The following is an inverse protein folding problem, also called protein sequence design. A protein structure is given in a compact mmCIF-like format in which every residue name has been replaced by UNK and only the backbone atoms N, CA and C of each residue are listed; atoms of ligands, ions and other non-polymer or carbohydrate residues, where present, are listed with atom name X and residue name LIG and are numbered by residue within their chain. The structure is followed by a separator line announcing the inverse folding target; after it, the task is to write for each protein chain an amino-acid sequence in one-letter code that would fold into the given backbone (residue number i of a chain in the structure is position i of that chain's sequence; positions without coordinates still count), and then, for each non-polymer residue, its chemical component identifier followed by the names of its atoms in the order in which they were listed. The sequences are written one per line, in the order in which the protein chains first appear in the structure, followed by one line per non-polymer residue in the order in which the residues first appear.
data_IF_367052580926
#
_entry.id   IF_367052580926
#
_cell.length_a   1.000
_cell.length_b   1.000
_cell.length_c   1.000
_cell.angle_alpha   90.00
_cell.angle_beta   90.00
_cell.angle_gamma   90.00
#
_symmetry.space_group_name_H-M   'P 1'
#
loop_
_entity.id
_entity.type
_entity.pdbx_description
1 polymer ?
#
# COMPACT_ATOMS: atom_id res chain seq x y z
N UNK A 1 -23.74 12.01 -25.38
CA UNK A 1 -24.32 10.67 -25.01
C UNK A 1 -23.34 10.71 -22.65
N UNK A 2 -24.31 10.59 -22.32
CA UNK A 2 -24.14 9.82 -20.82
C UNK A 2 -23.56 8.91 -20.50
N UNK A 3 -22.51 9.06 -19.20
CA UNK A 3 -21.79 8.00 -19.06
C UNK A 3 -22.60 7.20 -17.73
N UNK A 4 -22.27 6.11 -17.72
CA UNK A 4 -22.70 5.28 -16.45
C UNK A 4 -21.22 4.70 -15.39
N UNK A 5 -20.91 5.80 -14.38
CA UNK A 5 -20.69 5.96 -13.68
C UNK A 5 -20.57 4.92 -12.50
N UNK A 6 -21.62 4.19 -12.58
CA UNK A 6 -22.23 3.08 -11.81
C UNK A 6 -21.37 1.87 -12.30
N UNK A 7 -21.70 1.60 -13.27
CA UNK A 7 -21.09 0.59 -14.22
C UNK A 7 -19.34 0.28 -14.31
N UNK A 8 -19.19 2.14 -14.35
CA UNK A 8 -17.49 2.24 -14.14
C UNK A 8 -17.09 1.77 -13.00
N UNK A 9 -17.53 1.78 -12.03
CA UNK A 9 -17.53 1.64 -10.43
C UNK A 9 -17.18 0.22 -10.07
N UNK A 10 -18.22 -0.53 -10.70
CA UNK A 10 -18.49 -2.21 -10.37
C UNK A 10 -17.36 -2.43 -11.10
N UNK A 11 -17.04 -2.08 -12.25
CA UNK A 11 -15.68 -2.94 -12.94
C UNK A 11 -14.13 -1.98 -12.87
N UNK A 12 -14.25 -1.69 -12.03
CA UNK A 12 -12.92 -1.15 -11.49
C UNK A 12 -12.99 -1.57 -10.30
N UNK A 13 -13.90 -2.08 -9.28
CA UNK A 13 -13.39 -2.72 -8.17
C UNK A 13 -13.26 -3.82 -8.60
N UNK A 14 -14.04 -4.86 -9.45
CA UNK A 14 -13.77 -6.29 -10.15
C UNK A 14 -12.24 -6.44 -10.52
N UNK A 15 -11.62 -5.43 -11.33
CA UNK A 15 -10.21 -4.91 -11.79
C UNK A 15 -9.36 -5.72 -10.44
N UNK A 16 -9.74 -5.01 -8.96
CA UNK A 16 -8.90 -5.45 -8.12
C UNK A 16 -8.93 -6.63 -7.49
N UNK A 17 -10.08 -7.61 -7.76
CA UNK A 17 -10.33 -8.80 -7.97
C UNK A 17 -9.15 -10.05 -9.21
N UNK A 18 -9.57 -9.02 -9.85
CA UNK A 18 -8.76 -9.94 -11.00
C UNK A 18 -7.37 -9.70 -10.71
N UNK A 19 -6.48 -8.95 -9.60
CA UNK A 19 -5.19 -8.64 -9.27
C UNK A 19 -4.73 -9.69 -8.10
N UNK A 20 -5.24 -10.04 -7.53
CA UNK A 20 -5.45 -10.70 -6.50
C UNK A 20 -4.57 -11.98 -6.47
N UNK A 21 -3.20 -11.51 -5.22
CA UNK A 21 -1.81 -12.87 -4.98
C UNK A 21 -2.67 -13.74 -4.39
N UNK A 22 -1.93 -14.88 -4.29
CA UNK A 22 -2.18 -15.63 -2.75
C UNK A 22 -3.50 -16.63 -3.48
N UNK A 23 -3.91 -17.49 -2.00
CA UNK A 23 -4.75 -18.19 -1.97
C UNK A 23 -6.22 -16.76 -2.00
N UNK A 24 -7.09 -17.19 -3.21
CA UNK A 24 -8.28 -16.77 -3.51
C UNK A 24 -9.05 -16.53 -2.35
N UNK A 25 -10.12 -15.89 -2.48
CA UNK A 25 -11.46 -16.44 -1.26
C UNK A 25 -12.91 -17.41 -2.25
N UNK A 26 -13.21 -18.09 -1.86
CA UNK A 26 -14.41 -18.99 -2.20
C UNK A 26 -15.51 -18.10 -3.29
N UNK A 27 -15.22 -16.78 -2.84
CA UNK A 27 -16.58 -15.46 -3.80
C UNK A 27 -15.81 -14.97 -4.72
N UNK A 28 -15.13 -14.91 -5.11
CA UNK A 28 -14.17 -14.85 -6.23
C UNK A 28 -14.68 -14.76 -7.05
N UNK A 29 -15.34 -13.39 -7.98
CA UNK A 29 -16.28 -13.35 -9.20
C UNK A 29 -15.26 -13.30 -10.05
N UNK A 30 -13.86 -12.87 -10.27
CA UNK A 30 -13.16 -13.40 -11.30
C UNK A 30 -12.54 -14.24 -11.58
N UNK A 31 -13.63 -15.32 -12.15
CA UNK A 31 -13.50 -16.92 -12.35
C UNK A 31 -12.01 -17.58 -12.90
N UNK A 32 -11.31 -16.64 -13.82
CA UNK A 32 -10.67 -17.05 -14.57
C UNK A 32 -9.17 -16.91 -14.28
N UNK A 33 -9.32 -16.24 -12.69
CA UNK A 33 -7.96 -16.38 -11.64
C UNK A 33 -7.91 -17.16 -11.04
N UNK A 34 -7.02 -18.09 -10.17
CA UNK A 34 -6.65 -19.03 -9.21
C UNK A 34 -5.98 -18.95 -8.19
N UNK A 35 -5.87 -19.73 -7.68
CA UNK A 35 -4.62 -19.59 -6.08
C UNK A 35 -3.34 -19.57 -7.03
N UNK A 36 -2.57 -18.38 -6.55
CA UNK A 36 -1.20 -18.47 -7.25
C UNK A 36 0.02 -17.92 -5.91
N UNK A 37 1.14 -17.64 -5.95
CA UNK A 37 2.08 -17.37 -5.66
C UNK A 37 1.90 -17.99 -3.73
N UNK A 38 1.66 -18.94 -3.65
CA UNK A 38 1.53 -19.53 -1.88
C UNK A 38 2.88 -19.62 -1.38
N UNK A 39 3.94 -19.78 -2.00
CA UNK A 39 5.04 -20.26 -1.45
C UNK A 39 5.81 -18.25 -0.77
N UNK A 40 5.30 -17.29 -1.17
CA UNK A 40 5.83 -15.96 -0.84
C UNK A 40 6.24 -15.89 0.50
N UNK A 41 7.59 -15.90 0.12
CA UNK A 41 8.06 -15.44 1.85
C UNK A 41 8.91 -16.90 2.73
N UNK A 42 7.98 -17.81 2.65
CA UNK A 42 8.37 -19.36 2.87
C UNK A 42 9.97 -19.50 2.51
N UNK A 43 10.86 -19.09 2.20
CA UNK A 43 12.16 -18.93 2.18
C UNK A 43 12.68 -18.09 2.77
N UNK A 44 12.69 -17.60 3.99
CA UNK A 44 12.99 -16.48 4.68
C UNK A 44 11.94 -16.85 6.08
N UNK A 45 11.19 -17.67 5.99
CA UNK A 45 10.42 -18.13 7.37
C UNK A 45 9.32 -17.20 7.29
N UNK A 46 8.71 -16.32 6.92
CA UNK A 46 7.56 -16.27 7.04
C UNK A 46 6.53 -15.90 5.83
N UNK A 47 5.29 -15.66 5.99
CA UNK A 47 4.53 -15.52 5.54
C UNK A 47 3.82 -14.22 4.39
N UNK A 48 4.19 -14.49 3.27
CA UNK A 48 3.86 -12.97 2.50
C UNK A 48 2.84 -13.50 1.12
N UNK A 49 2.05 -14.73 1.08
CA UNK A 49 1.34 -14.67 0.47
C UNK A 49 -0.20 -13.23 0.86
N UNK A 50 -0.74 -13.47 -0.39
CA UNK A 50 -1.58 -12.12 -0.62
C UNK A 50 -1.45 -11.10 -1.12
N UNK A 51 -2.43 -9.97 -1.23
CA UNK A 51 -2.22 -8.77 -1.81
C UNK A 51 -2.44 -8.80 -2.79
N UNK A 52 -2.17 -7.77 -3.59
CA UNK A 52 -2.12 -7.51 -4.86
C UNK A 52 -0.83 -7.23 -6.48
N UNK A 53 -1.45 -8.00 -7.54
CA UNK A 53 0.26 -8.12 -8.13
C UNK A 53 -0.46 -6.52 -8.58
N UNK A 54 1.05 -6.33 -9.41
CA UNK A 54 1.26 -4.46 -9.61
C UNK A 54 0.40 -4.13 -10.76
N UNK A 55 1.04 -4.82 -11.81
CA UNK A 55 -0.16 -4.25 -13.03
C UNK A 55 -0.11 -5.51 -13.78
N UNK A 56 0.57 -5.60 -14.96
CA UNK A 56 0.51 -6.81 -15.89
C UNK A 56 1.49 -7.78 -15.71
N UNK A 57 2.23 -7.43 -14.42
CA UNK A 57 3.38 -8.17 -14.00
C UNK A 57 2.56 -9.29 -12.43
N UNK A 58 3.63 -9.79 -12.18
CA UNK A 58 3.47 -11.01 -11.07
C UNK A 58 4.26 -10.43 -10.03
N UNK A 59 4.74 -9.49 -9.91
CA UNK A 59 5.83 -8.70 -8.75
C UNK A 59 4.26 -7.99 -8.09
N UNK A 60 5.15 -8.33 -6.46
CA UNK A 60 4.25 -7.20 -5.41
C UNK A 60 4.91 -6.03 -5.19
N UNK A 61 5.12 -5.07 -5.91
CA UNK A 61 5.44 -3.39 -4.89
C UNK A 61 4.69 -3.10 -4.53
N UNK A 62 5.02 -3.33 -3.04
CA UNK A 62 4.20 -2.86 -1.32
C UNK A 62 4.01 -1.25 -1.70
N UNK A 63 4.71 -0.28 -2.10
CA UNK A 63 5.05 0.71 -2.47
C UNK A 63 3.29 1.34 -2.81
N UNK A 64 3.62 1.39 -4.30
CA UNK A 64 2.33 1.42 -5.12
C UNK A 64 0.75 1.02 -4.59
N UNK A 65 0.91 -0.52 -4.03
CA UNK A 65 -0.55 -1.62 -3.51
C UNK A 65 -0.47 -0.51 -2.15
N UNK A 66 0.51 0.23 -1.16
CA UNK A 66 -0.18 0.86 -0.08
C UNK A 66 -1.03 1.99 -0.71
N UNK A 67 -0.29 2.96 -1.48
CA UNK A 67 -1.02 4.09 -1.77
C UNK A 67 -2.27 3.62 -2.69
N UNK A 68 -2.50 2.69 -3.15
CA UNK A 68 -3.54 2.40 -4.09
C UNK A 68 -4.41 2.38 -2.58
N UNK A 69 -4.45 1.34 -1.78
CA UNK A 69 -5.07 0.92 -0.83
C UNK A 69 -5.33 2.43 0.29
N UNK A 70 -4.69 3.21 0.54
CA UNK A 70 -4.68 4.46 0.82
C UNK A 70 -6.04 5.41 0.39
N UNK A 71 -5.96 5.53 -1.26
CA UNK A 71 -6.99 6.60 -1.74
C UNK A 71 -8.00 5.67 -2.06
N UNK A 72 -8.24 4.19 -2.01
CA UNK A 72 -9.53 3.20 -1.60
C UNK A 72 -9.95 3.83 -0.42
N UNK A 73 -9.20 3.59 0.50
CA UNK A 73 -9.88 3.89 2.18
C UNK A 73 -10.56 5.21 2.00
N UNK A 74 -9.60 6.36 1.45
CA UNK A 74 -9.97 7.91 1.39
C UNK A 74 -11.05 7.58 0.65
N UNK A 75 -11.48 7.09 -0.18
CA UNK A 75 -12.30 6.90 -0.98
C UNK A 75 -13.75 6.60 -0.47
N UNK A 76 -13.89 5.76 -0.07
CA UNK A 76 -14.92 5.34 1.04
C UNK A 76 -15.22 6.13 2.39
N UNK A 77 -14.16 6.79 2.49
CA UNK A 77 -14.25 7.83 4.14
C UNK A 77 -15.23 8.27 3.51
N UNK A 78 -14.96 9.32 2.12
CA UNK A 78 -15.44 10.53 1.44
C UNK A 78 -16.76 9.96 0.67
N UNK A 79 -17.01 9.12 -0.33
CA UNK A 79 -17.46 8.92 -0.68
C UNK A 79 -18.29 7.55 -0.77
N UNK A 80 -18.59 6.65 0.46
CA UNK A 80 -19.16 5.39 0.45
C UNK A 80 -20.10 5.37 0.45
N UNK A 81 -21.08 6.40 0.70
CA UNK A 81 -22.29 6.53 0.72
C UNK A 81 -23.31 6.61 0.10
N UNK A 82 -22.08 6.95 -1.26
CA UNK A 82 -22.42 7.37 -3.04
C UNK A 82 -22.09 5.84 -4.18
N UNK A 83 -21.42 5.05 -3.02
CA UNK A 83 -21.19 3.39 -3.66
C UNK A 83 -22.33 2.44 -4.57
N UNK A 84 -23.18 2.60 -3.37
CA UNK A 84 -24.39 1.61 -3.36
C UNK A 84 -23.76 0.54 -3.11
N UNK A 85 -24.04 -0.73 -3.99
CA UNK A 85 -23.56 -1.98 -3.69
C UNK A 85 -22.19 -2.50 -3.73
N UNK A 86 -21.44 -1.51 -4.30
CA UNK A 86 -20.24 -1.62 -4.69
C UNK A 86 -19.63 -1.55 -3.21
N UNK A 87 -20.29 -0.71 -2.66
CA UNK A 87 -19.38 -0.28 -1.06
C UNK A 87 -19.13 -1.17 -0.30
N UNK A 88 -19.40 -2.74 -0.18
CA UNK A 88 -19.15 -3.80 0.43
C UNK A 88 -17.64 -4.40 -0.34
N UNK A 89 -18.00 -4.16 -1.61
CA UNK A 89 -16.33 -5.09 -2.74
C UNK A 89 -15.42 -4.33 -2.20
N UNK A 90 -15.80 -2.77 -2.37
CA UNK A 90 -14.85 -1.68 -1.91
C UNK A 90 -13.98 -1.58 -0.51
N UNK A 91 -15.00 -2.24 0.19
CA UNK A 91 -14.02 -2.47 1.40
C UNK A 91 -13.54 -3.74 1.48
N UNK A 92 -14.17 -4.88 1.16
CA UNK A 92 -13.24 -6.51 0.66
C UNK A 92 -11.57 -5.77 -0.38
N UNK A 93 -11.88 -5.04 -1.13
CA UNK A 93 -10.43 -4.33 -2.13
C UNK A 93 -9.74 -3.76 -1.10
N UNK A 94 -9.95 -3.02 0.12
CA UNK A 94 -9.30 -2.37 0.88
C UNK A 94 -8.90 -3.28 2.10
N UNK A 95 -9.28 -4.32 2.42
CA UNK A 95 -9.27 -5.32 3.53
C UNK A 95 -8.15 -6.58 2.84
N UNK A 96 -8.05 -6.68 1.46
CA UNK A 96 -7.22 -7.52 0.77
C UNK A 96 -5.69 -6.73 0.92
N UNK A 97 -5.63 -5.33 0.83
CA UNK A 97 -4.62 -5.02 0.52
C UNK A 97 -4.13 -5.08 2.03
N UNK A 98 -4.39 -4.60 2.84
CA UNK A 98 -4.40 -4.37 4.31
C UNK A 98 -3.76 -5.67 4.73
N UNK A 99 -4.60 -6.68 4.37
CA UNK A 99 -4.04 -8.21 5.11
C UNK A 99 -2.64 -8.27 4.78
N UNK A 100 -2.32 -8.03 3.22
CA UNK A 100 -0.78 -7.94 3.05
C UNK A 100 -0.02 -7.21 3.43
N UNK A 101 -0.52 -5.99 4.52
CA UNK A 101 0.57 -4.73 4.63
C UNK A 101 0.89 -4.86 6.06
N UNK A 102 -0.05 -5.84 6.48
CA UNK A 102 0.03 -6.58 8.05
C UNK A 102 1.02 -7.91 8.41
N UNK A 103 1.04 -8.38 7.24
CA UNK A 103 1.91 -9.55 7.04
C UNK A 103 3.49 -8.94 6.92
N UNK A 104 4.02 -8.31 6.09
CA UNK A 104 4.65 -7.55 5.53
C UNK A 104 5.32 -6.54 6.51
N UNK A 105 4.51 -6.19 7.31
CA UNK A 105 5.42 -5.30 8.70
C UNK A 105 5.52 -6.11 9.53
N UNK A 106 5.07 -7.27 9.77
CA UNK A 106 4.66 -8.16 10.86
C UNK A 106 5.73 -8.41 11.84
N UNK A 107 7.02 -8.45 11.32
CA UNK A 107 8.75 -8.69 11.98
C UNK A 107 9.23 -7.37 12.38
N UNK A 108 9.33 -7.20 13.70
CA UNK A 108 9.99 -6.22 14.05
C UNK A 108 11.17 -5.60 13.54
N UNK A 109 11.26 -4.11 13.24
CA UNK A 109 12.26 -3.63 12.46
C UNK A 109 12.72 -3.76 11.06
N UNK A 110 11.40 -4.20 10.37
CA UNK A 110 11.31 -5.02 8.75
C UNK A 110 10.47 -4.37 7.99
N UNK A 111 10.71 -4.12 7.19
CA UNK A 111 9.51 -3.72 6.35
C UNK A 111 9.63 -3.96 4.69
N UNK A 112 8.85 -5.38 4.86
CA UNK A 112 9.06 -6.27 3.17
C UNK A 112 8.08 -5.19 2.26
N UNK A 113 8.94 -4.82 1.44
CA UNK A 113 8.47 -3.80 0.23
C UNK A 113 8.56 -4.23 -1.25
N UNK A 114 8.54 -5.31 -1.19
CA UNK A 114 8.92 -6.03 -2.89
C UNK A 114 9.08 -7.82 -2.55
N UNK A 115 8.12 -8.35 -3.05
CA UNK A 115 7.98 -9.85 -3.03
C UNK A 115 7.71 -10.49 -5.08
N UNK A 116 8.82 -10.89 -5.60
CA UNK A 116 9.27 -11.21 -7.05
C UNK A 116 10.29 -10.38 -7.15
N UNK A 117 11.26 -10.97 -8.15
CA UNK A 117 12.56 -10.10 -8.91
C UNK A 117 11.84 -9.82 -10.95
N UNK A 118 11.53 -7.82 -10.11
CA UNK A 118 11.08 -7.43 -11.08
C UNK A 118 11.72 -8.33 -12.90
N UNK A 119 12.74 -8.00 -13.16
CA UNK A 119 13.43 -8.17 -14.38
C UNK A 119 13.17 -9.88 -14.96
N UNK A 120 13.24 -10.60 -13.96
CA UNK A 120 13.00 -11.95 -14.11
C UNK A 120 11.81 -12.31 -14.27
N UNK A 121 11.08 -12.01 -13.55
CA UNK A 121 9.51 -11.72 -14.07
C UNK A 121 9.08 -11.28 -15.39
N UNK A 122 9.42 -9.94 -15.70
CA UNK A 122 9.31 -9.12 -16.82
C UNK A 122 9.68 -10.29 -17.95
N UNK A 123 10.61 -10.68 -17.54
CA UNK A 123 11.33 -11.81 -18.83
C UNK A 123 10.50 -12.95 -19.00
N UNK A 124 9.21 -13.36 -18.49
CA UNK A 124 8.55 -14.27 -18.51
C UNK A 124 6.45 -13.62 -18.61
N UNK A 125 6.38 -14.44 -19.86
CA UNK A 125 5.02 -14.27 -20.14
C UNK A 125 4.29 -15.41 -19.25
N UNK A 126 3.46 -15.62 -18.47
CA UNK A 126 2.83 -16.81 -17.94
C UNK A 126 1.75 -15.80 -16.73
N UNK A 127 0.20 -17.10 -16.61
CA UNK A 127 -0.40 -17.20 -15.91
C UNK A 127 0.44 -17.43 -14.63
N UNK A 128 -0.01 -16.38 -13.53
CA UNK A 128 0.59 -16.45 -12.10
C UNK A 128 0.50 -17.83 -11.47
N UNK A 129 -0.56 -18.25 -11.94
CA UNK A 129 -0.96 -19.77 -11.37
C UNK A 129 0.23 -20.60 -12.02
N UNK A 130 1.17 -20.45 -12.72
CA UNK A 130 2.05 -21.40 -13.28
C UNK A 130 4.01 -21.08 -13.30
N UNK A 131 4.13 -19.87 -12.10
CA UNK A 131 4.75 -19.25 -11.93
C UNK A 131 5.84 -20.08 -11.61
N UNK A 132 6.97 -19.94 -12.49
CA UNK A 132 8.06 -20.27 -11.88
C UNK A 132 9.58 -19.93 -11.86
N UNK A 133 9.37 -18.33 -12.22
CA UNK A 133 10.04 -17.39 -11.89
C UNK A 133 10.25 -17.13 -10.85
N UNK A 134 12.02 -16.30 -9.96
CA UNK A 134 12.47 -16.17 -8.99
C UNK A 134 12.00 -15.01 -8.05
N UNK A 135 11.10 -15.58 -6.77
CA UNK A 135 10.01 -14.63 -5.71
C UNK A 135 10.86 -14.17 -4.94
N UNK A 136 12.02 -13.83 -5.21
CA UNK A 136 12.66 -12.85 -3.64
C UNK A 136 12.17 -12.10 -2.98
N UNK A 137 12.40 -11.59 -1.90
CA UNK A 137 11.85 -11.01 -1.02
C UNK A 137 12.61 -9.82 -0.87
N UNK A 138 12.37 -8.02 -0.79
CA UNK A 138 13.14 -7.64 -0.44
C UNK A 138 12.60 -6.89 0.72
N UNK A 139 13.50 -6.06 1.22
CA UNK A 139 13.23 -5.24 2.77
C UNK A 139 13.35 -4.79 3.15
N UNK A 140 13.37 -3.11 3.78
CA UNK A 140 13.90 -2.63 4.50
C UNK A 140 13.74 -2.73 5.88
N UNK A 141 15.54 -2.24 6.17
CA UNK A 141 15.69 -2.72 8.13
C UNK A 141 16.45 -1.41 8.39
N UNK A 142 17.04 -1.44 9.91
CA UNK A 142 17.62 -0.92 10.60
C UNK A 142 18.90 0.24 9.55
N UNK A 143 19.40 -0.44 9.26
CA UNK A 143 20.42 -0.47 8.35
C UNK A 143 20.25 0.14 7.14
N UNK A 144 19.13 -0.69 6.48
CA UNK A 144 18.77 -0.16 4.76
C UNK A 144 17.40 0.11 5.13
N UNK A 145 16.90 1.79 5.60
CA UNK A 145 15.69 1.72 5.95
C UNK A 145 15.20 2.48 4.76
N UNK A 146 13.90 2.55 5.11
CA UNK A 146 13.13 3.23 3.87
C UNK A 146 11.53 4.19 4.49
N UNK A 147 11.87 5.28 4.70
CA UNK A 147 10.81 6.29 4.96
C UNK A 147 9.76 6.41 4.29
N UNK A 148 9.57 6.58 3.09
CA UNK A 148 8.90 6.64 1.79
C UNK A 148 7.83 5.15 1.92
N UNK A 149 8.30 4.28 1.87
CA UNK A 149 7.18 2.89 1.92
C UNK A 149 6.75 2.47 3.46
N UNK A 150 7.36 3.11 3.94
CA UNK A 150 6.77 2.94 5.78
C UNK A 150 5.94 3.75 5.85
N UNK A 151 5.86 4.98 5.64
CA UNK A 151 4.96 5.73 6.11
C UNK A 151 3.78 5.70 5.16
N UNK A 152 3.65 5.17 3.17
CA UNK A 152 2.79 5.27 3.28
C UNK A 152 2.17 3.78 3.20
N UNK A 153 2.77 2.93 4.21
CA UNK A 153 1.87 1.64 4.85
C UNK A 153 0.91 2.21 6.06
N UNK A 154 1.90 2.97 6.60
CA UNK A 154 1.31 3.50 7.55
C UNK A 154 -0.05 4.48 7.39
N UNK A 155 0.24 4.94 6.35
CA UNK A 155 -0.79 5.84 6.10
C UNK A 155 -2.56 4.97 5.08
N UNK A 156 -2.08 3.96 4.56
CA UNK A 156 -3.14 3.12 4.11
C UNK A 156 -3.55 1.98 5.40
N UNK A 157 -3.08 1.56 6.47
CA UNK A 157 -3.15 1.18 7.50
C UNK A 157 -4.01 1.82 8.62
N UNK A 158 -3.95 3.45 8.85
CA UNK A 158 -4.46 4.44 9.57
C UNK A 158 -5.76 4.73 8.53
N UNK A 159 -5.68 5.25 7.32
CA UNK A 159 -7.28 5.36 6.98
C UNK A 159 -7.70 4.13 6.75
N UNK A 160 -7.51 3.14 6.93
CA UNK A 160 -8.43 1.87 6.44
C UNK A 160 -8.93 1.42 8.51
N UNK A 161 -7.80 1.45 9.17
CA UNK A 161 -8.64 1.94 10.37
C UNK A 161 -9.75 2.84 11.04
N UNK A 162 -9.96 3.65 10.03
CA UNK A 162 -10.76 4.43 10.18
C UNK A 162 -12.12 4.29 9.66
N UNK A 163 -11.89 3.18 8.19
CA UNK A 163 -12.98 2.73 7.67
C UNK A 163 -13.82 1.82 8.20
N UNK A 164 -12.90 0.91 9.20
CA UNK A 164 -13.67 -0.09 9.89
C UNK A 164 -13.94 -0.08 11.38
N UNK A 165 -13.51 1.20 11.77
CA UNK A 165 -14.01 1.76 12.90
C UNK A 165 -15.25 1.05 13.50
N UNK A 166 -16.16 1.22 13.45
CA UNK A 166 -17.21 0.74 13.70
C UNK A 166 -18.30 -0.78 13.02
N UNK A 167 -17.67 -0.95 11.84
CA UNK A 167 -18.31 -2.26 11.26
C UNK A 167 -16.51 -3.39 11.94
N UNK A 168 -15.73 -3.16 11.88
CA UNK A 168 -14.56 -4.01 12.63
C UNK A 168 -13.64 -3.83 13.45
N UNK A 169 -14.08 -3.16 14.58
CA UNK A 169 -13.51 -3.06 15.52
C UNK A 169 -11.66 -3.45 15.94
N UNK A 170 -11.78 -4.76 16.10
CA UNK A 170 -10.89 -5.71 16.47
C UNK A 170 -9.87 -5.25 15.22
N UNK A 171 -10.38 -5.33 14.41
CA UNK A 171 -9.51 -5.49 13.11
C UNK A 171 -8.78 -3.25 12.78
N UNK A 172 -9.85 -2.20 13.08
CA UNK A 172 -9.48 -1.14 13.21
C UNK A 172 -8.50 -1.13 13.82
N UNK A 173 -8.63 -1.26 15.24
CA UNK A 173 -7.46 -1.12 16.18
C UNK A 173 -6.38 -1.75 16.20
N UNK A 174 -6.23 -3.08 15.89
CA UNK A 174 -4.92 -4.03 15.10
C UNK A 174 -4.18 -3.46 13.95
N UNK A 175 -4.94 -2.47 12.74
CA UNK A 175 -4.28 -1.90 12.00
C UNK A 175 -3.75 -0.38 12.41
N UNK A 176 -4.51 0.29 13.44
CA UNK A 176 -4.38 1.80 13.75
C UNK A 176 -2.76 1.06 14.87
N UNK A 177 -3.08 -0.10 15.40
CA UNK A 177 -1.89 -0.24 16.36
C UNK A 177 -0.24 -0.52 15.79
N UNK A 178 -0.76 -1.37 14.26
CA UNK A 178 0.83 -1.56 13.60
C UNK A 178 1.19 -0.48 12.74
N UNK A 179 0.06 0.87 12.33
CA UNK A 179 0.29 2.17 11.56
C UNK A 179 1.20 3.09 12.19
N UNK A 180 1.42 3.17 13.36
CA UNK A 180 1.87 4.00 14.27
C UNK A 180 3.61 2.95 14.44
N UNK A 181 3.52 2.26 14.43
CA UNK A 181 4.99 1.15 14.56
C UNK A 181 5.84 1.30 13.64
N UNK A 182 4.58 0.74 11.79
CA UNK A 182 5.54 1.21 10.74
C UNK A 182 5.73 2.86 10.69
N UNK A 183 5.12 3.57 11.00
CA UNK A 183 4.95 5.31 10.88
C UNK A 183 6.85 5.33 11.92
N UNK A 184 6.92 5.07 12.95
CA UNK A 184 7.68 5.21 14.16
C UNK A 184 8.97 5.02 13.74
N UNK A 185 9.05 3.44 13.37
CA UNK A 185 10.12 3.09 12.12
C UNK A 185 10.54 3.59 10.99
N UNK A 186 9.97 4.23 10.02
CA UNK A 186 10.32 5.11 8.45
C UNK A 186 10.41 6.53 9.04
N UNK A 187 9.86 6.98 10.50
CA UNK A 187 10.24 8.45 10.54
C UNK A 187 11.96 8.61 11.74
N UNK A 188 11.83 7.24 12.55
CA UNK A 188 12.98 7.09 13.14
C UNK A 188 14.20 6.87 12.25
N UNK A 189 14.12 5.84 11.40
CA UNK A 189 15.09 5.20 10.48
C UNK A 189 15.06 6.01 9.08
N UNK A 190 15.89 7.09 8.68
CA UNK A 190 15.36 7.58 7.80
C UNK A 190 16.11 7.40 6.62
N UNK A 191 15.56 7.17 5.45
CA UNK A 191 16.21 6.49 3.89
C UNK A 191 15.19 6.47 3.20
N UNK A 192 15.49 5.73 1.97
CA UNK A 192 14.50 5.66 0.48
C UNK A 192 15.41 4.23 0.13
N UNK A 193 14.23 3.43 -0.23
CA UNK A 193 14.57 2.45 -0.72
C UNK A 193 15.44 2.37 -1.89
N UNK A 194 15.18 3.36 -2.85
CA UNK A 194 15.78 3.32 -4.00
C UNK A 194 17.20 3.67 -4.12
N UNK A 195 17.61 3.99 -2.61
CA UNK A 195 18.99 4.41 -2.33
C UNK A 195 19.61 3.31 -1.90
N UNK A 196 19.14 2.43 -0.95
CA UNK A 196 19.48 1.28 -0.06
C UNK A 196 19.66 0.17 -1.18
N UNK A 197 18.72 0.20 -2.46
CA UNK A 197 18.92 -1.43 -3.07
C UNK A 197 19.29 -0.96 -4.62
N UNK A 198 19.73 0.45 -5.29
CA UNK A 198 20.49 0.69 -6.61
C UNK A 198 20.95 -0.64 -7.15
N UNK A 199 22.27 -1.85 -6.12
CA UNK A 199 22.23 -2.90 -7.05
C UNK A 199 21.91 -3.79 -5.98
N UNK A 200 21.00 -5.52 -5.69
CA UNK A 200 21.11 -5.56 -7.50
C UNK A 200 19.88 -5.01 -8.20
N UNK A 201 20.09 -5.52 -9.84
CA UNK A 201 18.70 -5.50 -10.52
C UNK A 201 17.73 -6.05 -10.01
N UNK A 202 16.11 -5.90 -10.32
CA UNK A 202 15.19 -6.17 -10.42
C UNK A 202 14.69 -6.33 -9.00
N UNK A 203 14.83 -5.47 -7.94
CA UNK A 203 14.39 -4.49 -6.71
C UNK A 203 14.40 -3.18 -7.36
N UNK A 204 12.93 -2.99 -6.80
CA UNK A 204 13.03 -0.79 -6.72
C UNK A 204 12.82 -0.48 -8.02
N UNK A 205 14.33 0.15 -8.54
CA UNK A 205 14.30 0.55 -9.81
C UNK A 205 14.74 -0.31 -11.19
N UNK A 206 14.43 -0.28 -12.04
CA UNK A 206 13.33 0.96 -12.66
C UNK A 206 12.44 0.93 -12.65
N UNK A 207 11.46 0.32 -11.77
CA UNK A 207 10.27 -0.09 -11.86
C UNK A 207 9.51 1.13 -11.03
N UNK A 208 9.35 1.55 -9.71
CA UNK A 208 8.86 2.39 -8.86
C UNK A 208 10.24 2.94 -8.11
N UNK A 209 10.85 3.85 -8.88
CA UNK A 209 12.09 4.70 -8.00
C UNK A 209 11.46 5.86 -7.07
N UNK A 210 11.97 6.04 -6.15
CA UNK A 210 11.37 7.15 -5.17
C UNK A 210 12.20 8.39 -6.04
N UNK A 211 12.12 9.42 -6.38
CA UNK A 211 12.86 10.28 -7.47
C UNK A 211 13.05 11.54 -6.50
N UNK A 212 12.53 11.49 -5.48
CA UNK A 212 12.43 12.84 -4.45
C UNK A 212 13.01 12.71 -3.12
N UNK A 213 12.22 13.06 -2.22
CA UNK A 213 12.29 13.18 -1.06
C UNK A 213 11.44 12.74 -0.37
N UNK A 214 11.83 11.29 0.97
CA UNK A 214 10.47 10.99 1.42
C UNK A 214 9.72 11.77 2.26
N UNK A 215 9.82 12.87 2.59
CA UNK A 215 9.22 14.36 3.56
C UNK A 215 7.95 14.11 2.97
N UNK A 216 7.29 13.90 2.14
CA UNK A 216 5.48 13.88 1.24
C UNK A 216 5.14 12.56 1.95
N UNK A 217 5.48 11.54 1.35
CA UNK A 217 5.52 10.52 2.22
C UNK A 217 5.07 10.55 3.65
N UNK A 218 6.25 10.76 4.63
CA UNK A 218 6.01 11.22 6.00
C UNK A 218 4.78 12.20 6.52
N UNK A 219 5.02 12.97 5.66
CA UNK A 219 3.88 13.80 5.64
C UNK A 219 2.53 13.77 5.94
N UNK A 220 2.32 12.84 4.75
CA UNK A 220 1.03 12.14 4.38
C UNK A 220 0.65 10.77 5.14
N UNK A 221 1.80 10.19 5.73
CA UNK A 221 1.66 8.99 6.47
C UNK A 221 1.29 9.79 8.17
N UNK A 222 1.58 10.74 8.23
CA UNK A 222 1.48 11.52 9.77
C UNK A 222 -0.21 12.26 9.45
N UNK A 223 -0.38 12.83 8.73
CA UNK A 223 -1.67 13.45 8.60
C UNK A 223 -2.38 12.30 8.34
N UNK A 224 -2.79 11.07 7.81
CA UNK A 224 -3.54 9.63 8.14
C UNK A 224 -3.57 9.39 9.78
N UNK A 225 -2.47 9.22 10.37
CA UNK A 225 -2.21 8.88 11.69
C UNK A 225 -3.36 10.55 12.57
N UNK A 226 -2.71 11.24 12.26
CA UNK A 226 -3.40 12.39 12.96
C UNK A 226 -4.85 12.21 13.02
N UNK A 227 -5.61 11.90 11.69
CA UNK A 227 -6.85 11.90 11.72
C UNK A 227 -7.57 10.36 12.44
N UNK A 228 -6.55 9.46 12.71
CA UNK A 228 -7.01 8.00 12.93
C UNK A 228 -7.05 8.00 14.38
N UNK A 229 -6.10 8.78 14.77
CA UNK A 229 -6.13 8.90 16.26
C UNK A 229 -6.55 10.11 17.09
N UNK A 230 -7.92 10.27 16.37
CA UNK A 230 -8.36 11.72 16.96
C UNK A 230 -7.35 12.65 17.16
N UNK A 231 -7.02 13.03 16.37
CA UNK A 231 -5.73 14.27 16.30
C UNK A 231 -4.97 14.45 17.57
N UNK A 232 -3.60 13.72 17.92
CA UNK A 232 -3.00 13.61 18.35
C UNK A 232 -1.83 14.73 17.78
N UNK A 233 -1.48 15.87 18.37
CA UNK A 233 -0.63 16.47 17.85
C UNK A 233 0.28 16.05 17.81
N UNK A 234 1.67 15.07 18.09
CA UNK A 234 2.43 14.45 18.08
C UNK A 234 2.63 14.40 16.13
N UNK A 235 1.66 13.53 15.37
CA UNK A 235 1.33 13.34 14.34
C UNK A 235 1.07 14.80 13.64
N UNK A 236 0.74 16.23 13.88
CA UNK A 236 0.53 16.98 13.44
C UNK A 236 1.46 17.91 12.97
N UNK A 237 2.56 17.78 14.31
CA UNK A 237 4.12 18.50 14.48
C UNK A 237 4.88 17.47 13.75
N UNK A 238 4.64 16.17 13.66
CA UNK A 238 5.59 15.32 12.30
C UNK A 238 5.21 15.96 10.95
N UNK A 239 3.81 16.25 10.73
CA UNK A 239 3.16 16.32 8.97
C UNK A 239 3.61 17.69 9.20
N UNK A 240 3.99 18.61 9.65
CA UNK A 240 4.43 20.29 9.50
C UNK A 240 5.42 19.94 9.79
N UNK A 241 6.35 19.15 10.27
CA UNK A 241 8.18 19.68 10.11
C UNK A 241 8.38 18.84 8.87
N UNK A 242 7.41 17.57 7.86
CA UNK A 242 8.29 16.96 6.96
C UNK A 242 7.93 17.33 5.77
N UNK A 243 6.70 18.52 6.19
CA UNK A 243 6.10 19.37 4.77
C UNK A 243 6.77 21.08 4.89
N UNK A 244 8.01 21.08 5.60
CA UNK A 244 8.38 22.50 5.37
C UNK A 244 9.77 22.60 4.46
N UNK A 245 10.11 20.85 3.74
CA UNK A 245 11.14 20.31 3.14
C UNK A 245 10.62 20.10 1.84
N UNK A 246 9.38 20.51 1.91
CA UNK A 246 8.56 19.68 0.49
C UNK A 246 8.45 20.89 -0.45
N UNK A 247 9.26 20.90 -1.99
CA UNK A 247 8.82 21.66 -2.79
C UNK A 247 7.56 21.54 -3.49
N UNK A 248 6.74 22.50 -3.83
CA UNK A 248 5.38 22.71 -3.97
C UNK A 248 4.89 22.69 -5.20
N UNK A 249 5.42 20.92 -6.19
CA UNK A 249 5.09 20.55 -6.89
C UNK A 249 3.58 19.90 -6.49
N UNK A 250 2.24 20.94 -7.15
CA UNK A 250 1.28 20.61 -6.78
C UNK A 250 0.44 19.72 -7.87
N UNK A 251 1.26 19.77 -9.24
CA UNK A 251 0.82 19.10 -10.58
C UNK A 251 0.15 17.68 -10.85
N UNK A 252 0.63 17.19 -9.39
CA UNK A 252 0.54 15.73 -9.81
C UNK A 252 -0.05 14.83 -8.30
N UNK A 253 -0.69 14.04 -8.33
CA UNK A 253 -0.98 13.25 -6.83
C UNK A 253 -1.26 11.80 -7.54
N UNK A 254 0.00 10.72 -6.82
CA UNK A 254 0.36 9.47 -6.98
C UNK A 254 1.21 8.73 -6.62
N UNK A 255 1.66 7.64 -6.57
CA UNK A 255 2.51 7.02 -5.76
C UNK A 255 3.91 7.25 -5.46
N UNK A 256 3.94 8.45 -6.04
CA UNK A 256 5.84 9.21 -5.65
C UNK A 256 5.24 10.14 -4.96
N UNK A 257 4.27 10.86 -5.62
CA UNK A 257 4.22 12.31 -4.78
C UNK A 257 2.72 12.43 -4.42
N UNK A 258 2.71 13.20 -3.11
CA UNK A 258 1.91 13.13 -2.61
C UNK A 258 1.29 14.66 -2.00
N UNK A 259 2.08 15.87 -2.36
CA UNK A 259 1.93 16.87 -1.99
C UNK A 259 0.77 17.57 -1.86
N UNK A 260 -0.14 17.03 -2.96
CA UNK A 260 -1.99 17.48 -3.51
C UNK A 260 -2.84 17.23 -2.38
N UNK A 261 -2.67 15.96 -2.30
CA UNK A 261 -3.52 15.35 -1.27
C UNK A 261 -3.27 15.57 -0.04
N UNK A 262 -1.91 15.85 0.83
CA UNK A 262 -2.07 16.39 2.08
C UNK A 262 -2.12 17.68 2.09
N UNK A 263 -2.36 18.71 1.02
CA UNK A 263 -3.28 19.65 1.31
C UNK A 263 -4.56 19.93 1.38
N UNK A 264 -5.25 18.56 0.40
CA UNK A 264 -6.61 18.47 0.81
C UNK A 264 -7.04 18.10 2.54
N UNK A 265 -5.97 17.08 2.74
CA UNK A 265 -6.08 16.73 4.38
C UNK A 265 -6.17 17.54 5.43
N UNK A 266 -5.55 18.59 5.09
CA UNK A 266 -4.84 19.97 5.85
C UNK A 266 -6.21 20.67 6.20
N UNK A 267 -6.85 20.62 5.08
CA UNK A 267 -8.00 22.01 5.01
C UNK A 267 -9.47 20.89 5.22
N UNK A 268 -9.43 19.62 6.19
CA UNK A 268 -10.75 19.17 6.38
C UNK A 268 -10.71 17.96 7.59
#
# INVERSE_FOLDING_TARGET
ASHNYADALTKSILFFEGQRSGKLPQDQRMTWRKDSALNDGADIGVDLTGGYYDAGDNVKFTFPMAFTATVLAWSVLEFGDSMGPDQHHALNAIRWATDFLMKATNKPDTVYFQVGHGQEDHNCWQRPEDMDTPRAVFAATIEKPSSDVSAEIAAALAATSIVFKYSDQAYSATLLSRAKKVFEFGHKHRGRYSENYAKPPGAVCPFYCSGGIAEDDLAWGAMWLFKATNYDHYYWNSAVNSSKILNHNLHEFGWEGKNAGINVLVST
#
